data_IF_547517235059
#
_entry.id   IF_547517235059
#
_cell.length_a   1.000
_cell.length_b   1.000
_cell.length_c   1.000
_cell.angle_alpha   90.00
_cell.angle_beta   90.00
_cell.angle_gamma   90.00
#
_symmetry.space_group_name_H-M   'P 1'
#
loop_
_entity.id
_entity.type
_entity.pdbx_description
1 polymer ?
#
# COMPACT_ATOMS: atom_id res chain seq x y z
N UNK A 1 2.21 -11.80 10.67
CA UNK A 1 3.18 -12.47 9.83
C UNK A 1 4.47 -12.94 10.03
N UNK A 2 4.94 -14.23 9.75
CA UNK A 2 6.16 -14.40 9.31
C UNK A 2 6.42 -15.06 8.33
N UNK A 3 7.72 -14.50 7.81
CA UNK A 3 8.65 -14.41 6.89
C UNK A 3 8.97 -15.99 6.57
N UNK A 4 7.64 -16.87 6.17
CA UNK A 4 8.17 -17.97 5.46
C UNK A 4 9.14 -18.46 4.54
N UNK A 5 10.25 -18.00 5.15
CA UNK A 5 11.53 -18.68 3.89
C UNK A 5 12.63 -17.35 4.19
N UNK A 6 13.91 -18.04 3.89
CA UNK A 6 14.80 -17.30 4.14
C UNK A 6 14.97 -15.81 2.63
N UNK A 7 13.84 -15.34 2.76
CA UNK A 7 14.19 -13.68 2.30
C UNK A 7 14.97 -13.06 2.93
N UNK A 8 15.68 -12.32 2.37
CA UNK A 8 17.03 -11.15 3.18
C UNK A 8 16.29 -10.22 3.36
N UNK A 9 16.82 -9.52 4.54
CA UNK A 9 16.20 -8.08 4.89
C UNK A 9 16.26 -7.05 3.33
N UNK A 10 17.06 -7.06 2.76
CA UNK A 10 17.31 -6.47 1.64
C UNK A 10 16.13 -7.24 0.58
N UNK A 11 15.84 -8.34 -0.11
CA UNK A 11 14.68 -8.59 -0.53
C UNK A 11 13.12 -8.39 0.12
N UNK A 12 13.22 -8.18 1.77
CA UNK A 12 11.77 -7.38 2.13
C UNK A 12 11.56 -5.88 1.86
N UNK A 13 12.86 -5.23 1.89
CA UNK A 13 12.51 -4.03 2.06
C UNK A 13 12.41 -3.57 0.22
N UNK A 14 12.83 -4.43 -0.85
CA UNK A 14 12.64 -4.31 -1.92
C UNK A 14 10.95 -4.59 -2.40
N UNK A 15 10.64 -5.83 -1.62
CA UNK A 15 8.84 -6.19 -2.33
C UNK A 15 8.15 -4.62 -1.25
N UNK A 16 8.57 -4.38 -0.41
CA UNK A 16 7.94 -3.41 0.45
C UNK A 16 7.91 -2.19 -0.73
N UNK A 17 8.77 -1.75 -1.30
CA UNK A 17 8.78 -0.64 -2.84
C UNK A 17 8.16 -1.08 -3.94
N UNK A 18 7.43 -2.35 -4.10
CA UNK A 18 6.50 -2.88 -5.18
C UNK A 18 5.48 -2.04 -5.01
N UNK A 19 4.32 -1.78 -6.05
CA UNK A 19 3.40 -1.14 -6.69
C UNK A 19 1.77 -2.14 -5.96
N UNK A 20 2.40 -3.66 -5.68
CA UNK A 20 1.37 -4.33 -4.81
C UNK A 20 1.64 -3.97 -3.10
N UNK A 21 2.58 -4.23 -2.48
CA UNK A 21 2.90 -3.54 -1.57
C UNK A 21 2.54 -2.46 -1.20
N UNK A 22 2.83 -1.00 -2.11
CA UNK A 22 2.17 0.09 -2.06
C UNK A 22 0.70 0.53 -2.18
N UNK A 23 0.12 -0.28 -3.12
CA UNK A 23 -1.07 -0.46 -2.63
C UNK A 23 -2.48 -1.30 -1.46
N UNK A 24 -1.45 -2.29 -1.86
CA UNK A 24 -1.70 -2.78 -0.09
C UNK A 24 -1.83 -1.89 1.65
N UNK A 25 -0.57 -1.24 1.67
CA UNK A 25 -0.45 -0.42 2.38
C UNK A 25 -1.46 0.63 2.41
N UNK A 26 -1.48 1.34 1.35
CA UNK A 26 -2.97 2.33 1.12
C UNK A 26 -4.22 1.73 1.45
N UNK A 27 -4.48 0.29 1.31
CA UNK A 27 -5.48 -0.71 1.74
C UNK A 27 -5.93 -0.12 2.96
N UNK A 28 -4.94 -0.66 3.71
CA UNK A 28 -4.63 -1.37 5.14
C UNK A 28 -4.62 -0.02 6.41
N UNK A 29 -3.92 1.07 5.80
CA UNK A 29 -3.85 1.50 6.42
C UNK A 29 -4.44 3.48 6.39
N UNK A 30 -4.09 3.53 7.78
CA UNK A 30 -4.83 4.79 8.60
C UNK A 30 -4.24 6.13 8.07
N UNK A 31 -5.31 7.06 7.43
CA UNK A 31 -4.59 8.43 7.47
C UNK A 31 -4.67 9.69 8.83
N UNK A 32 -3.54 9.99 8.52
CA UNK A 32 -3.05 10.91 9.77
C UNK A 32 -3.58 12.60 9.82
N UNK A 33 -3.94 12.56 8.35
CA UNK A 33 -3.89 14.24 7.57
C UNK A 33 -2.58 14.36 7.06
N UNK A 34 -2.42 15.54 6.62
CA UNK A 34 -1.32 16.04 5.69
C UNK A 34 -0.01 15.08 5.16
N UNK A 35 -0.95 14.68 4.36
CA UNK A 35 -0.64 13.14 3.23
C UNK A 35 0.15 12.07 4.62
N UNK A 36 0.14 11.80 5.48
CA UNK A 36 0.61 10.67 6.13
C UNK A 36 0.11 9.53 6.77
N UNK A 37 0.58 8.63 6.10
CA UNK A 37 -0.17 7.25 6.18
C UNK A 37 0.29 6.40 7.84
N UNK A 38 -0.62 6.09 8.99
CA UNK A 38 -0.47 4.78 9.64
C UNK A 38 -0.21 4.23 9.15
N UNK A 39 0.41 2.59 9.54
CA UNK A 39 0.22 0.95 9.23
C UNK A 39 0.68 0.70 10.55
N UNK A 40 -0.24 0.27 11.35
CA UNK A 40 0.00 -0.86 12.32
C UNK A 40 0.87 -2.20 12.11
N UNK A 41 1.43 -2.82 13.39
CA UNK A 41 2.01 -4.19 12.79
C UNK A 41 1.42 -5.35 12.14
N UNK A 42 -0.38 -5.09 12.52
CA UNK A 42 -1.19 -5.93 12.82
C UNK A 42 -2.03 -5.85 10.74
N UNK A 43 -1.42 -4.98 10.75
CA UNK A 43 -2.22 -4.25 9.26
C UNK A 43 -0.73 -4.63 8.00
N UNK A 44 0.05 -4.31 9.08
CA UNK A 44 1.54 -4.39 8.07
C UNK A 44 1.63 -5.61 7.80
N UNK A 45 1.17 -6.93 8.58
CA UNK A 45 1.10 -8.21 8.34
C UNK A 45 0.44 -8.73 7.83
N UNK A 46 -0.77 -8.00 6.75
CA UNK A 46 -1.74 -7.92 5.59
C UNK A 46 -1.28 -7.80 4.76
N UNK A 47 -0.15 -6.64 4.38
CA UNK A 47 -0.09 -6.82 3.00
C UNK A 47 0.37 -7.01 2.74
N UNK A 48 0.64 -7.80 0.90
CA UNK A 48 0.97 -8.52 0.68
C UNK A 48 2.31 -8.10 -0.11
N UNK A 49 3.33 -8.76 0.20
CA UNK A 49 4.94 -9.12 0.07
C UNK A 49 5.14 -9.85 -1.46
N UNK A 50 5.76 -9.31 -2.21
CA UNK A 50 6.18 -10.01 -3.32
C UNK A 50 7.74 -10.15 -3.55
N UNK A 51 7.81 -11.96 -2.39
CA UNK A 51 9.08 -11.95 -2.41
C UNK A 51 9.67 -13.02 -3.06
N UNK A 52 8.64 -13.27 -4.07
CA UNK A 52 9.51 -13.85 -5.22
C UNK A 52 9.28 -13.77 -6.48
N UNK A 53 9.37 -13.94 -7.56
CA UNK A 53 9.34 -13.81 -8.79
C UNK A 53 7.53 -13.97 -8.99
N UNK A 54 6.98 -12.79 -8.67
CA UNK A 54 5.75 -12.60 -9.50
C UNK A 54 5.58 -11.70 -10.98
N UNK A 55 4.86 -12.63 -11.69
CA UNK A 55 5.12 -11.98 -13.25
C UNK A 55 3.85 -11.25 -13.66
N UNK A 56 3.73 -9.76 -13.71
CA UNK A 56 2.91 -9.35 -13.73
C UNK A 56 3.06 -8.31 -15.59
N UNK A 57 2.32 -8.90 -15.75
CA UNK A 57 1.58 -8.02 -17.71
C UNK A 57 2.20 -6.44 -17.14
N UNK A 58 2.30 -5.81 -18.25
CA UNK A 58 2.09 -4.50 -18.61
C UNK A 58 1.10 -4.04 -17.76
N UNK A 59 0.02 -4.53 -18.19
CA UNK A 59 -1.53 -3.88 -17.78
C UNK A 59 -1.97 -3.78 -16.28
N UNK A 60 -1.58 -5.18 -16.15
CA UNK A 60 -2.02 -5.49 -14.54
C UNK A 60 -0.58 -4.96 -13.49
N UNK A 61 0.50 -4.12 -14.19
CA UNK A 61 1.15 -3.42 -13.46
C UNK A 61 0.42 -2.29 -13.14
N UNK A 62 0.38 -1.14 -14.58
CA UNK A 62 -0.38 0.22 -14.54
C UNK A 62 -1.62 -0.15 -13.35
N UNK A 63 -2.42 -1.08 -14.00
CA UNK A 63 -3.78 -1.02 -12.99
C UNK A 63 -3.14 -0.65 -11.59
N UNK A 64 -2.23 -1.80 -11.02
CA UNK A 64 -1.65 -1.66 -9.10
C UNK A 64 -1.29 0.14 -9.41
N UNK A 65 -0.52 0.67 -10.21
CA UNK A 65 0.08 2.11 -9.83
C UNK A 65 -1.04 3.21 -10.12
N UNK A 66 -2.14 2.73 -10.95
CA UNK A 66 -3.28 3.64 -11.10
C UNK A 66 -3.73 3.87 -9.88
N UNK A 67 -4.12 2.68 -9.03
CA UNK A 67 -5.10 1.90 -7.90
C UNK A 67 -4.06 2.97 -6.67
N UNK A 68 -2.80 2.95 -6.49
CA UNK A 68 -1.93 4.11 -5.82
C UNK A 68 -1.76 5.38 -6.04
N UNK A 69 -2.10 6.17 -7.08
CA UNK A 69 -2.26 6.88 -7.29
C UNK A 69 -3.63 7.62 -6.59
N UNK A 70 -4.52 7.35 -7.24
CA UNK A 70 -6.08 6.78 -6.75
C UNK A 70 -6.51 7.25 -5.26
N UNK A 71 -5.43 6.06 -4.59
CA UNK A 71 -5.49 6.04 -3.39
C UNK A 71 -4.76 7.33 -1.94
N UNK A 72 -3.91 7.63 -3.35
CA UNK A 72 -3.50 8.90 -2.33
C UNK A 72 -3.97 9.83 -2.78
N UNK A 73 -4.54 10.21 -4.14
CA UNK A 73 -5.51 11.43 -4.46
C UNK A 73 -6.59 10.97 -3.19
N UNK A 74 -7.48 10.56 -3.15
CA UNK A 74 -8.00 10.33 -2.01
C UNK A 74 -7.97 10.70 -0.43
N UNK A 75 -6.90 9.71 -0.03
CA UNK A 75 -6.52 10.45 1.17
C UNK A 75 -5.98 11.88 1.31
N UNK A 76 -5.32 12.32 -0.04
CA UNK A 76 -5.21 13.80 0.19
C UNK A 76 -6.23 14.99 -0.09
N UNK A 77 -7.63 14.49 -0.53
CA UNK A 77 -8.58 15.23 -0.98
C UNK A 77 -9.86 14.89 0.03
N UNK A 78 -10.28 13.68 0.55
CA UNK A 78 -10.88 13.62 1.67
C UNK A 78 -10.47 14.30 3.02
N UNK A 79 -9.99 15.58 2.57
CA UNK A 79 -9.55 16.30 3.97
C UNK A 79 -10.61 17.36 3.81
N UNK A 80 -10.99 17.92 2.60
CA UNK A 80 -11.83 19.00 2.20
C UNK A 80 -13.26 18.19 2.19
N UNK A 81 -13.82 17.16 2.54
CA UNK A 81 -15.69 17.45 3.04
C UNK A 81 -15.81 17.07 4.56
N UNK A 82 -15.53 18.44 4.91
CA UNK A 82 -16.75 19.23 6.14
C UNK A 82 -17.79 19.00 5.26
N UNK A 83 -19.10 17.99 5.03
CA UNK A 83 -20.12 18.67 5.17
C UNK A 83 -20.70 18.76 6.05
N UNK A 84 -21.59 20.39 6.03
CA UNK A 84 -22.03 20.77 7.40
C UNK A 84 -23.62 19.62 7.34
N UNK A 85 -23.70 19.52 8.31
CA UNK A 85 -25.21 18.64 8.90
C UNK A 85 -26.18 19.59 8.40
N UNK A 86 -26.92 18.76 7.61
CA UNK A 86 -27.92 18.62 7.22
C UNK A 86 -28.94 17.69 7.78
#
# INVERSE_FOLDING_TARGET
MCIKGEASVRQIQSAWKSPLAQLGTELEGHPLGGGVLKLEPREAARVPLPLGSIQLTANELNVLEDGVRTMRAWRHNDQEEHLPAV
#
